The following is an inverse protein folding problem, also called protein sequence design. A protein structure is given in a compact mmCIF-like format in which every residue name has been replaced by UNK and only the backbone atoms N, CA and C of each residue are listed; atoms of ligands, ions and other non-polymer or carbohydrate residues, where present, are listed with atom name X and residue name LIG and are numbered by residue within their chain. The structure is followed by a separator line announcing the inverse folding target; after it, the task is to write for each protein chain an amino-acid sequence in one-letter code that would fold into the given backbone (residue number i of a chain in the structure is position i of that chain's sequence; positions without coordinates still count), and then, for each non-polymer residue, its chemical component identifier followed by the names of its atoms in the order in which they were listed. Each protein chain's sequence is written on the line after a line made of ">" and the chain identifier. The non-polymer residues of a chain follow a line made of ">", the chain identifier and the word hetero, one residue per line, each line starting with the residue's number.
data_IF_699570004176
#
_entry.id   IF_699570004176
#
_cell.length_a   1.000
_cell.length_b   1.000
_cell.length_c   1.000
_cell.angle_alpha   90.00
_cell.angle_beta   90.00
_cell.angle_gamma   90.00
#
_symmetry.space_group_name_H-M   'P 1'
#
loop_
_entity.id
_entity.type
_entity.pdbx_description
1 polymer ?
#
# COMPACT_ATOMS: atom_id res chain seq x y z
N UNK A 1 35.23 11.74 -74.86
CA UNK A 1 34.75 11.22 -73.89
C UNK A 1 33.44 11.03 -74.08
N UNK A 2 33.02 9.50 -74.22
CA UNK A 2 31.95 9.11 -74.01
C UNK A 2 31.49 8.66 -72.68
N UNK A 3 30.10 9.35 -72.12
CA UNK A 3 29.84 9.08 -70.56
C UNK A 3 28.88 8.00 -70.91
N UNK A 4 28.99 6.64 -70.45
CA UNK A 4 27.61 5.90 -70.24
C UNK A 4 26.92 5.79 -69.25
N UNK A 5 25.51 5.97 -69.91
CA UNK A 5 24.34 5.67 -68.74
C UNK A 5 24.59 4.12 -68.46
N UNK A 6 24.33 4.05 -66.88
CA UNK A 6 24.51 2.28 -66.73
C UNK A 6 24.11 2.53 -65.25
N UNK A 7 23.38 3.14 -64.47
CA UNK A 7 23.27 2.97 -63.08
C UNK A 7 21.75 2.85 -62.69
N UNK A 8 20.80 3.03 -63.56
CA UNK A 8 18.94 3.02 -62.87
C UNK A 8 18.36 1.92 -62.74
N UNK A 9 19.10 0.77 -62.74
CA UNK A 9 17.89 -0.84 -62.39
C UNK A 9 18.10 -1.17 -61.08
N UNK A 10 19.23 -0.81 -60.36
CA UNK A 10 19.76 -1.68 -59.21
C UNK A 10 19.18 -0.73 -57.84
N UNK A 11 19.05 1.01 -57.89
CA UNK A 11 18.41 1.33 -57.12
C UNK A 11 16.51 1.67 -57.14
N UNK A 12 15.99 1.06 -57.94
CA UNK A 12 14.50 0.77 -58.27
C UNK A 12 14.06 -0.75 -56.95
N UNK A 13 14.74 -1.61 -57.55
CA UNK A 13 14.99 -2.92 -56.73
C UNK A 13 14.89 -2.80 -55.06
N UNK A 14 16.20 -2.20 -54.84
CA UNK A 14 16.49 -1.85 -53.41
C UNK A 14 15.11 -0.91 -52.55
N UNK A 15 14.54 0.00 -53.53
CA UNK A 15 13.51 1.18 -52.94
C UNK A 15 12.44 -0.37 -52.70
N UNK A 16 11.84 -0.96 -53.36
CA UNK A 16 11.10 -2.20 -53.44
C UNK A 16 11.36 -2.97 -52.25
N UNK A 17 12.45 -3.37 -51.94
CA UNK A 17 12.54 -4.42 -51.01
C UNK A 17 12.25 -3.45 -49.34
N UNK A 18 12.77 -2.54 -49.69
CA UNK A 18 12.33 -1.83 -48.21
C UNK A 18 11.30 -1.41 -47.92
N UNK A 19 9.84 -1.59 -48.93
CA UNK A 19 8.60 -1.28 -48.74
C UNK A 19 7.67 -2.80 -48.25
N UNK A 20 8.80 -3.73 -48.19
CA UNK A 20 8.09 -5.07 -47.10
C UNK A 20 8.42 -5.40 -45.75
N UNK A 21 9.66 -4.80 -45.78
CA UNK A 21 9.96 -4.38 -44.28
C UNK A 21 9.13 -3.65 -43.30
N UNK A 22 8.23 -2.80 -44.29
CA UNK A 22 7.42 -1.62 -43.19
C UNK A 22 6.08 -1.81 -43.49
N UNK A 23 5.61 -3.41 -43.53
CA UNK A 23 4.60 -4.20 -43.32
C UNK A 23 4.32 -3.77 -41.84
N UNK A 24 3.60 -3.56 -41.25
CA UNK A 24 3.85 -4.04 -39.68
C UNK A 24 2.80 -5.46 -39.47
N UNK A 25 3.82 -6.01 -38.66
CA UNK A 25 2.90 -8.15 -38.75
C UNK A 25 1.86 -7.55 -38.76
N UNK A 26 1.30 -8.35 -39.26
CA UNK A 26 -0.65 -8.37 -39.17
C UNK A 26 -0.43 -9.32 -38.30
N UNK A 27 -0.63 -9.10 -36.87
CA UNK A 27 -1.23 -10.22 -35.90
C UNK A 27 -2.04 -11.23 -35.83
N UNK A 28 -1.80 -12.08 -35.99
CA UNK A 28 -2.44 -13.48 -36.53
C UNK A 28 -3.75 -13.37 -35.52
N UNK A 29 -4.80 -12.86 -36.15
CA UNK A 29 -6.19 -12.63 -35.20
C UNK A 29 -6.60 -13.97 -34.11
N UNK A 30 -6.36 -13.23 -33.07
CA UNK A 30 -6.25 -14.18 -31.84
C UNK A 30 -7.53 -14.87 -31.12
N UNK A 31 -8.18 -15.29 -31.06
CA UNK A 31 -9.71 -16.31 -31.28
C UNK A 31 -10.24 -15.52 -29.94
N UNK A 32 -9.70 -14.49 -29.63
CA UNK A 32 -10.75 -13.60 -28.56
C UNK A 32 -11.47 -13.05 -28.91
N UNK A 33 -11.62 -12.91 -30.43
CA UNK A 33 -12.45 -12.17 -31.25
C UNK A 33 -13.62 -11.83 -31.58
N UNK A 34 -14.86 -13.40 -31.06
CA UNK A 34 -16.39 -13.15 -31.19
C UNK A 34 -16.65 -13.15 -29.63
N UNK A 35 -16.12 -13.45 -28.37
CA UNK A 35 -16.29 -13.16 -27.15
C UNK A 35 -16.36 -11.62 -26.63
N UNK A 36 -15.07 -11.07 -27.13
CA UNK A 36 -15.29 -9.75 -26.90
C UNK A 36 -16.16 -9.11 -27.78
N UNK A 37 -16.39 -9.00 -28.92
CA UNK A 37 -17.66 -8.48 -29.75
C UNK A 37 -18.49 -8.30 -28.90
N UNK A 38 -19.23 -9.60 -28.75
CA UNK A 38 -20.26 -10.12 -28.04
C UNK A 38 -20.02 -8.95 -25.87
N UNK A 39 -19.32 -8.74 -25.64
CA UNK A 39 -18.85 -8.32 -24.24
C UNK A 39 -18.92 -6.77 -24.98
N UNK A 40 -18.66 -6.31 -25.82
CA UNK A 40 -18.80 -4.49 -26.60
C UNK A 40 -20.34 -4.63 -26.09
N UNK A 41 -20.92 -5.21 -27.00
CA UNK A 41 -21.96 -4.85 -27.62
C UNK A 41 -23.00 -4.96 -26.14
N UNK A 42 -23.25 -6.02 -25.49
CA UNK A 42 -23.68 -6.10 -24.24
C UNK A 42 -23.21 -4.93 -22.84
N UNK A 43 -21.84 -4.41 -23.13
CA UNK A 43 -21.78 -3.45 -22.33
C UNK A 43 -22.32 -2.28 -22.73
N UNK A 44 -22.26 -1.94 -24.04
CA UNK A 44 -22.69 -0.72 -24.88
C UNK A 44 -24.45 -0.56 -24.37
N UNK A 45 -25.14 -1.65 -24.27
CA UNK A 45 -26.55 -1.86 -24.26
C UNK A 45 -26.76 -1.66 -22.92
N UNK A 46 -25.90 -2.18 -21.60
CA UNK A 46 -26.56 -2.34 -20.32
C UNK A 46 -26.57 -0.95 -19.80
N UNK A 47 -24.96 -0.27 -20.35
CA UNK A 47 -24.18 0.94 -19.15
C UNK A 47 -24.81 1.97 -19.93
N UNK A 48 -25.38 1.72 -21.24
CA UNK A 48 -25.45 3.07 -22.15
C UNK A 48 -24.51 4.13 -22.63
N UNK A 49 -24.78 4.88 -22.21
CA UNK A 49 -23.47 6.32 -22.27
C UNK A 49 -22.49 6.49 -21.88
N UNK A 50 -23.01 6.03 -20.43
CA UNK A 50 -21.98 5.55 -19.05
C UNK A 50 -20.44 4.22 -19.77
N UNK A 51 -21.44 3.23 -19.85
CA UNK A 51 -20.68 2.23 -20.76
C UNK A 51 -19.46 2.04 -21.93
N UNK A 52 -20.21 3.58 -22.96
CA UNK A 52 -19.97 3.78 -23.86
C UNK A 52 -18.18 4.79 -24.03
N UNK A 53 -18.77 5.33 -22.75
CA UNK A 53 -17.59 6.62 -22.67
C UNK A 53 -16.75 5.49 -21.72
N UNK A 54 -16.74 4.66 -20.68
CA UNK A 54 -15.41 3.79 -20.15
C UNK A 54 -15.32 2.89 -20.68
N UNK A 55 -15.44 2.23 -21.80
CA UNK A 55 -15.21 1.47 -22.89
C UNK A 55 -13.88 2.53 -23.60
N UNK A 56 -14.61 3.82 -24.57
CA UNK A 56 -13.34 4.83 -25.05
C UNK A 56 -12.21 5.04 -24.23
N UNK A 57 -12.48 5.33 -22.68
CA UNK A 57 -11.34 5.44 -21.66
C UNK A 57 -10.28 4.26 -21.84
N UNK A 58 -10.90 2.97 -22.03
CA UNK A 58 -10.36 1.47 -21.94
C UNK A 58 -9.83 1.28 -23.16
N UNK A 59 -9.79 2.66 -24.53
CA UNK A 59 -8.99 2.66 -25.65
C UNK A 59 -10.28 1.57 -26.48
N UNK A 60 -11.49 1.53 -25.84
CA UNK A 60 -12.49 0.84 -27.25
C UNK A 60 -12.81 -0.28 -26.82
N UNK A 61 -12.91 -1.10 -28.17
CA UNK A 61 -12.85 -2.80 -28.39
C UNK A 61 -11.80 -3.09 -28.31
N UNK A 62 -10.18 -2.28 -28.88
CA UNK A 62 -9.11 -2.75 -28.92
C UNK A 62 -8.51 -3.32 -27.70
N UNK A 63 -8.70 -2.60 -26.83
CA UNK A 63 -8.16 -2.59 -25.24
C UNK A 63 -9.32 -3.25 -24.41
N UNK A 64 -10.12 -3.63 -24.66
CA UNK A 64 -11.28 -4.23 -24.06
C UNK A 64 -10.36 -5.81 -24.61
N UNK A 65 -10.47 -5.89 -26.06
CA UNK A 65 -9.81 -7.48 -26.12
C UNK A 65 -8.14 -7.47 -25.85
N UNK A 66 -7.17 -6.95 -25.56
CA UNK A 66 -6.37 -7.00 -25.12
C UNK A 66 -6.30 -6.87 -23.72
N UNK A 67 -7.11 -6.55 -22.95
CA UNK A 67 -7.43 -6.99 -20.96
C UNK A 67 -8.35 -8.55 -21.35
N UNK A 68 -9.33 -9.17 -22.07
CA UNK A 68 -9.37 -10.21 -21.81
C UNK A 68 -8.51 -11.41 -22.72
N UNK A 69 -7.93 -11.09 -23.77
CA UNK A 69 -6.99 -11.92 -23.91
C UNK A 69 -5.59 -11.77 -22.85
N UNK A 70 -5.26 -10.78 -22.26
CA UNK A 70 -3.79 -11.14 -21.48
C UNK A 70 -4.95 -11.70 -20.34
N UNK A 71 -5.93 -11.25 -19.61
CA UNK A 71 -6.65 -12.35 -18.78
C UNK A 71 -7.09 -13.36 -19.05
N UNK A 72 -7.80 -14.41 -20.09
CA UNK A 72 -6.96 -15.14 -20.76
C UNK A 72 -5.94 -16.21 -20.76
N UNK A 73 -4.68 -15.68 -21.12
CA UNK A 73 -3.41 -16.14 -20.92
C UNK A 73 -3.16 -16.23 -19.94
N UNK A 74 -3.34 -15.71 -18.64
CA UNK A 74 -3.25 -15.36 -17.22
C UNK A 74 -4.45 -16.66 -16.34
N UNK A 75 -5.36 -16.96 -16.91
CA UNK A 75 -6.09 -18.24 -16.34
C UNK A 75 -7.36 -17.11 -15.91
N UNK A 76 -7.44 -15.81 -16.21
CA UNK A 76 -8.38 -15.15 -15.38
C UNK A 76 -10.08 -14.64 -16.62
N UNK A 77 -9.75 -15.34 -18.13
CA UNK A 77 -10.40 -15.38 -19.06
C UNK A 77 -12.11 -15.21 -18.77
N UNK A 78 -12.68 -16.44 -18.11
CA UNK A 78 -13.91 -16.34 -16.96
C UNK A 78 -14.61 -15.48 -16.43
N UNK A 79 -13.24 -15.03 -15.66
CA UNK A 79 -13.99 -14.33 -14.62
C UNK A 79 -13.73 -13.06 -14.70
N UNK A 80 -12.98 -12.06 -16.05
CA UNK A 80 -13.06 -11.51 -16.82
C UNK A 80 -14.28 -10.34 -17.29
N UNK A 81 -14.60 -11.56 -18.00
CA UNK A 81 -16.22 -11.51 -18.53
C UNK A 81 -17.40 -11.11 -17.18
N UNK A 82 -17.35 -11.96 -15.85
CA UNK A 82 -17.83 -12.10 -15.04
C UNK A 82 -18.13 -10.63 -14.27
N UNK A 83 -16.66 -10.10 -14.29
CA UNK A 83 -16.61 -9.23 -13.90
C UNK A 83 -17.24 -7.50 -14.52
N UNK A 84 -16.70 -7.92 -15.88
CA UNK A 84 -17.15 -7.04 -16.86
C UNK A 84 -18.51 -6.28 -16.98
N UNK A 85 -19.57 -7.57 -16.83
CA UNK A 85 -20.77 -7.84 -16.57
C UNK A 85 -21.19 -6.86 -15.76
N UNK A 86 -20.80 -7.25 -14.42
CA UNK A 86 -21.42 -7.49 -13.10
C UNK A 86 -20.73 -6.01 -12.22
N UNK A 87 -19.59 -5.89 -12.89
CA UNK A 87 -18.74 -4.37 -12.07
C UNK A 87 -18.75 -3.33 -12.82
N UNK A 88 -18.64 -3.84 -14.35
CA UNK A 88 -18.53 -2.49 -15.57
C UNK A 88 -17.05 -2.83 -16.46
N UNK A 89 -16.97 -1.92 -17.28
CA UNK A 89 -15.75 -2.11 -17.64
C UNK A 89 -14.42 -1.23 -17.09
N UNK A 90 -15.26 0.00 -16.31
CA UNK A 90 -14.00 0.40 -14.90
C UNK A 90 -13.31 -0.04 -14.48
N UNK A 91 -14.10 -1.87 -13.66
CA UNK A 91 -13.64 -2.65 -12.95
C UNK A 91 -12.53 -3.53 -13.77
N UNK A 92 -13.08 -3.73 -15.29
CA UNK A 92 -11.92 -4.61 -16.26
C UNK A 92 -10.39 -3.85 -16.24
N UNK A 93 -10.92 -2.40 -16.38
CA UNK A 93 -9.63 -1.61 -16.60
C UNK A 93 -8.91 -1.54 -15.66
N UNK A 94 -9.60 -1.38 -14.07
CA UNK A 94 -8.41 -1.28 -13.47
C UNK A 94 -7.76 -2.29 -12.52
N UNK A 95 -8.23 -3.53 -13.14
CA UNK A 95 -7.46 -4.80 -13.11
C UNK A 95 -6.55 -5.08 -13.95
N UNK A 96 -6.14 -4.57 -15.09
CA UNK A 96 -5.84 -4.50 -16.25
C UNK A 96 -3.71 -4.83 -16.40
N UNK A 97 -3.41 -3.74 -15.18
CA UNK A 97 -2.36 -4.25 -15.41
C UNK A 97 -1.96 -5.89 -14.72
N UNK A 98 -2.96 -6.29 -13.91
CA UNK A 98 -2.90 -7.34 -13.57
C UNK A 98 -3.88 -8.42 -13.33
N UNK A 99 -4.65 -8.88 -14.55
CA UNK A 99 -5.66 -9.42 -14.07
C UNK A 99 -5.66 -10.77 -13.95
N UNK A 100 -4.89 -11.53 -14.11
CA UNK A 100 -4.78 -12.51 -13.07
C UNK A 100 -5.24 -12.85 -11.96
N UNK A 101 -4.40 -11.82 -11.25
CA UNK A 101 -4.39 -11.41 -10.03
C UNK A 101 -5.44 -10.82 -8.85
N UNK A 102 -5.88 -9.69 -10.27
CA UNK A 102 -6.94 -8.40 -9.41
C UNK A 102 -8.24 -8.82 -9.86
N UNK A 103 -8.61 -9.80 -10.83
CA UNK A 103 -10.05 -9.80 -11.31
C UNK A 103 -10.73 -11.15 -10.06
N UNK A 104 -10.37 -12.36 -10.29
CA UNK A 104 -10.60 -12.88 -8.85
C UNK A 104 -10.86 -12.16 -7.42
N UNK A 105 -9.90 -11.21 -6.97
CA UNK A 105 -10.30 -10.03 -6.01
C UNK A 105 -11.30 -9.60 -6.11
N UNK A 106 -11.59 -8.88 -7.23
CA UNK A 106 -12.35 -8.01 -7.35
C UNK A 106 -13.97 -8.69 -7.89
N UNK A 107 -14.28 -9.93 -8.11
CA UNK A 107 -15.17 -10.91 -8.21
C UNK A 107 -15.57 -11.13 -7.38
N UNK A 108 -15.12 -11.50 -6.02
CA UNK A 108 -15.47 -12.08 -4.54
C UNK A 108 -15.99 -10.74 -3.87
N UNK A 109 -14.80 -9.38 -3.83
CA UNK A 109 -15.36 -8.62 -2.92
C UNK A 109 -16.90 -8.12 -3.16
N UNK A 110 -17.73 -7.90 -2.14
CA UNK A 110 -18.67 -7.16 -1.48
C UNK A 110 -19.36 -6.07 -2.70
N UNK A 111 -20.69 -6.37 -3.23
CA UNK A 111 -20.80 -5.43 -4.39
C UNK A 111 -21.19 -3.99 -4.12
N UNK A 112 -20.74 -3.43 -2.38
CA UNK A 112 -20.80 -2.28 -2.13
C UNK A 112 -19.81 -1.60 -1.95
N UNK A 113 -18.73 -2.45 -2.48
CA UNK A 113 -17.42 -1.78 -2.30
C UNK A 113 -16.39 -1.57 -3.37
N UNK A 114 -17.42 -1.64 -4.80
CA UNK A 114 -16.51 -1.99 -5.87
C UNK A 114 -15.89 -0.33 -6.68
N UNK A 115 -16.74 0.69 -6.45
CA UNK A 115 -16.20 1.61 -6.46
C UNK A 115 -14.74 2.51 -5.95
N UNK A 116 -15.03 2.09 -4.69
CA UNK A 116 -14.13 2.32 -3.53
C UNK A 116 -12.50 1.16 -3.94
N UNK A 117 -12.88 -0.15 -4.16
CA UNK A 117 -11.60 -1.20 -5.05
C UNK A 117 -11.43 -0.36 -6.31
N UNK A 118 -11.94 0.04 -7.38
CA UNK A 118 -11.78 0.21 -8.38
C UNK A 118 -10.85 1.56 -8.64
N UNK A 119 -11.00 2.77 -7.36
CA UNK A 119 -10.34 3.92 -6.86
C UNK A 119 -9.17 3.50 -6.28
N UNK A 120 -8.71 2.59 -5.35
CA UNK A 120 -8.06 1.57 -4.85
C UNK A 120 -6.89 0.85 -5.78
N UNK A 121 -7.50 0.24 -6.95
CA UNK A 121 -6.57 -0.20 -8.02
C UNK A 121 -6.09 0.82 -8.79
N UNK A 122 -6.92 1.95 -8.89
CA UNK A 122 -6.11 3.31 -10.15
C UNK A 122 -5.36 4.10 -9.12
N UNK A 123 -5.31 3.95 -7.88
CA UNK A 123 -3.74 4.27 -7.09
C UNK A 123 -3.19 3.96 -7.32
N UNK A 124 -2.43 2.47 -6.66
CA UNK A 124 -1.83 1.40 -6.58
C UNK A 124 -2.14 0.41 -7.25
N UNK A 125 -2.41 0.08 -8.43
CA UNK A 125 -2.41 -1.30 -8.85
C UNK A 125 -1.61 -2.65 -8.56
N UNK A 126 -0.29 -2.27 -9.14
CA UNK A 126 1.44 -2.82 -8.80
C UNK A 126 1.10 -3.62 -7.22
N UNK A 127 1.49 -2.29 -6.34
CA UNK A 127 1.10 -2.49 -5.09
C UNK A 127 0.36 -3.42 -4.24
N UNK A 128 -0.70 -3.01 -4.96
CA UNK A 128 -2.39 -4.21 -4.29
C UNK A 128 -2.34 -5.54 -4.66
N UNK A 129 -2.16 -5.85 -6.20
CA UNK A 129 -1.41 -7.18 -6.99
C UNK A 129 -0.42 -8.14 -6.05
N UNK A 130 0.65 -7.13 -5.74
CA UNK A 130 1.53 -7.76 -4.93
C UNK A 130 1.07 -8.28 -4.10
N UNK A 131 0.48 -7.24 -2.62
CA UNK A 131 -0.56 -7.87 -1.43
C UNK A 131 -1.05 -9.23 -1.88
N UNK A 132 -2.26 -8.57 -2.64
CA UNK A 132 -3.11 -9.61 -2.90
C UNK A 132 -2.50 -11.07 -3.37
N UNK A 133 -1.39 -11.41 -3.77
CA UNK A 133 -0.29 -12.90 -4.02
C UNK A 133 -0.12 -13.38 -2.82
N UNK A 134 0.55 -12.17 -1.46
CA UNK A 134 1.10 -12.89 -0.72
C UNK A 134 0.07 -13.11 0.40
N UNK A 135 -1.16 -12.23 0.16
CA UNK A 135 -2.01 -12.56 2.13
C UNK A 135 -3.24 -12.64 1.30
N UNK A 136 -3.87 -12.58 0.36
CA UNK A 136 -5.09 -13.09 -0.51
C UNK A 136 -5.93 -11.92 -0.99
N UNK A 137 -7.28 -11.58 -1.26
CA UNK A 137 -8.25 -11.39 -1.56
C UNK A 137 -8.33 -10.07 -0.44
N UNK A 138 -8.81 -10.79 0.71
CA UNK A 138 -8.96 -9.43 2.00
C UNK A 138 -8.07 -8.49 1.66
N UNK A 139 -7.11 -8.02 1.21
CA UNK A 139 -6.25 -6.68 0.64
C UNK A 139 -6.95 -5.64 0.42
N UNK A 140 -7.73 -6.22 -0.89
CA UNK A 140 -8.49 -5.38 -1.98
C UNK A 140 -9.65 -4.60 -0.93
N UNK A 141 -10.45 -6.11 -0.50
CA UNK A 141 -11.25 -5.60 0.46
C UNK A 141 -11.06 -4.31 1.64
N UNK A 142 -9.63 -4.56 2.48
CA UNK A 142 -9.28 -3.85 2.89
C UNK A 142 -8.71 -2.60 2.54
N UNK A 143 -8.31 -2.11 1.74
CA UNK A 143 -7.71 -0.92 0.85
C UNK A 143 -9.12 -0.44 0.31
N UNK A 144 -10.67 -1.16 0.16
CA UNK A 144 -11.48 -0.54 -0.15
C UNK A 144 -12.02 -0.06 0.90
N UNK A 145 -12.79 -0.75 2.02
CA UNK A 145 -12.89 -0.08 2.97
C UNK A 145 -12.38 1.51 3.94
N UNK A 146 -11.04 0.98 3.94
CA UNK A 146 -10.42 1.93 4.31
C UNK A 146 -9.03 2.53 3.46
N UNK A 147 -9.61 3.29 2.30
CA UNK A 147 -8.76 3.68 1.61
C UNK A 147 -7.36 4.51 2.01
N UNK A 148 -6.44 4.07 1.43
CA UNK A 148 -5.37 3.79 1.84
C UNK A 148 -4.61 3.41 3.01
N UNK A 149 -5.12 3.24 3.71
CA UNK A 149 -4.66 2.50 4.82
C UNK A 149 -4.89 0.87 5.07
N UNK A 150 -5.63 0.30 4.09
CA UNK A 150 -5.34 -0.87 3.87
C UNK A 150 -4.09 -1.83 3.33
N UNK A 151 -3.64 -0.90 2.54
CA UNK A 151 -1.81 -1.43 2.11
C UNK A 151 -1.20 -0.68 2.81
N UNK A 152 -0.91 -0.18 3.74
CA UNK A 152 0.01 0.18 4.27
C UNK A 152 -0.22 -0.13 5.74
N UNK A 153 -1.07 -1.18 6.41
CA UNK A 153 -0.49 -1.91 7.44
C UNK A 153 -0.48 -3.30 6.82
N UNK A 154 -1.16 -3.19 5.94
CA UNK A 154 -0.75 -4.77 4.94
C UNK A 154 0.87 -4.92 5.15
N UNK A 155 1.37 -3.89 4.40
CA UNK A 155 2.80 -3.83 4.65
C UNK A 155 3.81 -3.77 5.95
N UNK A 156 2.95 -2.94 6.78
CA UNK A 156 3.99 -2.45 7.98
C UNK A 156 3.65 -3.89 8.68
N UNK A 157 2.59 -4.38 9.45
CA UNK A 157 1.88 -5.94 10.05
C UNK A 157 1.30 -7.08 9.44
N UNK A 158 1.98 -7.46 7.82
CA UNK A 158 1.23 -8.68 7.05
C UNK A 158 0.19 -8.98 7.41
N UNK A 159 0.10 -10.13 7.71
CA UNK A 159 -1.52 -11.13 7.76
C UNK A 159 -2.16 -10.24 9.16
N UNK A 160 -1.45 -9.79 10.32
CA UNK A 160 -2.02 -9.18 11.36
C UNK A 160 -2.87 -7.93 10.91
N UNK A 161 -1.97 -6.82 10.03
CA UNK A 161 -2.59 -5.80 10.02
C UNK A 161 -3.97 -5.63 9.30
N UNK A 162 -4.29 -6.49 8.00
CA UNK A 162 -5.38 -7.17 7.92
C UNK A 162 -6.64 -7.74 8.91
N UNK A 163 -6.17 -8.44 9.62
CA UNK A 163 -6.68 -8.74 10.84
C UNK A 163 -7.27 -7.29 11.96
N UNK A 164 -6.79 -6.69 12.29
CA UNK A 164 -6.47 -5.62 12.86
C UNK A 164 -8.16 -4.77 11.75
N UNK A 165 -7.82 -4.22 10.90
CA UNK A 165 -8.65 -3.56 10.25
C UNK A 165 -10.11 -4.41 10.07
N UNK A 166 -9.95 -5.42 10.15
CA UNK A 166 -10.94 -6.18 9.68
C UNK A 166 -12.96 -5.50 11.07
N UNK A 167 -12.14 -4.83 11.89
CA UNK A 167 -12.73 -4.64 13.08
C UNK A 167 -13.01 -3.04 13.42
N UNK A 168 -12.00 -2.42 12.59
CA UNK A 168 -11.59 -0.64 12.38
C UNK A 168 -12.82 0.23 12.00
N UNK A 169 -13.18 1.09 12.26
CA UNK A 169 -13.60 2.02 12.22
C UNK A 169 -12.69 3.20 11.01
N UNK A 170 -13.00 4.21 11.08
CA UNK A 170 -12.07 4.71 9.59
C UNK A 170 -11.02 5.77 10.32
N UNK A 171 -11.41 6.06 11.66
CA UNK A 171 -10.51 7.14 12.50
C UNK A 171 -9.71 5.94 13.05
N UNK A 172 -9.95 4.65 13.34
CA UNK A 172 -9.58 3.75 14.17
C UNK A 172 -8.35 3.23 13.11
N UNK A 173 -8.75 3.15 11.84
CA UNK A 173 -7.84 2.68 10.73
C UNK A 173 -6.37 3.76 10.30
N UNK A 174 -6.99 4.76 10.44
CA UNK A 174 -6.45 6.23 10.30
C UNK A 174 -5.04 5.94 11.82
N UNK A 175 -5.92 6.05 12.96
CA UNK A 175 -4.89 6.29 14.15
C UNK A 175 -3.54 4.95 13.99
N UNK A 176 -4.67 3.44 13.72
CA UNK A 176 -2.95 2.79 13.43
C UNK A 176 -2.23 3.24 11.82
N UNK A 177 -2.79 3.61 11.30
CA UNK A 177 -2.00 3.52 9.81
C UNK A 177 -0.67 4.81 10.06
N UNK A 178 -1.01 5.79 10.79
CA UNK A 178 0.20 6.64 11.32
C UNK A 178 0.81 6.15 12.54
N UNK A 179 0.72 5.17 12.95
CA UNK A 179 1.62 4.07 14.11
C UNK A 179 2.24 3.12 13.05
N UNK A 180 1.88 2.84 11.76
CA UNK A 180 2.29 1.24 10.68
C UNK A 180 3.75 1.04 11.02
N UNK A 181 4.61 2.25 11.41
CA UNK A 181 6.07 1.60 11.24
C UNK A 181 6.35 1.23 13.38
N UNK A 182 5.67 1.78 14.24
CA UNK A 182 5.90 1.33 15.56
C UNK A 182 4.91 -0.11 15.24
N UNK A 183 4.06 -0.03 14.89
CA UNK A 183 3.17 -1.46 14.71
C UNK A 183 4.47 -2.62 13.98
N UNK A 184 4.66 -2.48 12.95
CA UNK A 184 5.80 -3.18 12.57
C UNK A 184 6.91 -3.61 12.71
N UNK A 185 7.43 -2.58 13.91
CA UNK A 185 8.80 -2.45 15.21
C UNK A 185 8.43 -3.67 16.06
N UNK A 186 7.40 -3.67 16.29
CA UNK A 186 6.70 -5.24 17.40
C UNK A 186 7.35 -6.37 17.14
N UNK A 187 7.79 -7.15 17.87
CA UNK A 187 8.22 -8.62 18.04
C UNK A 187 7.02 -9.28 16.81
N UNK A 188 6.57 -10.11 16.01
CA UNK A 188 6.18 -11.10 15.62
C UNK A 188 4.83 -11.62 15.82
N UNK A 189 5.06 -12.61 17.48
CA UNK A 189 4.43 -12.62 18.52
C UNK A 189 3.43 -11.90 19.08
N UNK A 190 4.15 -10.72 19.07
CA UNK A 190 3.47 -9.39 20.07
C UNK A 190 1.91 -8.72 19.08
N UNK A 191 2.66 -8.58 17.69
CA UNK A 191 1.75 -8.37 16.48
C UNK A 191 0.00 -9.39 16.91
N UNK A 192 0.73 -10.10 16.54
CA UNK A 192 -0.54 -11.48 16.27
C UNK A 192 -0.90 -11.37 17.66
N UNK A 193 -0.65 -11.42 18.91
CA UNK A 193 -1.12 -11.17 20.19
C UNK A 193 -1.97 -10.28 20.13
N UNK A 194 -1.88 -8.92 19.91
CA UNK A 194 -2.39 -7.67 19.53
C UNK A 194 -3.38 -7.51 18.71
N UNK A 195 -3.43 -8.33 17.68
CA UNK A 195 -4.46 -8.44 16.18
C UNK A 195 -5.69 -9.55 16.94
N UNK A 196 -5.25 -10.61 17.62
CA UNK A 196 -6.25 -11.48 17.81
C UNK A 196 -6.93 -10.96 18.83
N UNK A 197 -6.46 -10.25 19.95
CA UNK A 197 -7.38 -9.22 21.06
C UNK A 197 -8.08 -8.23 20.50
N UNK A 198 -8.07 -7.48 18.71
CA UNK A 198 -8.74 -6.71 18.61
C UNK A 198 -9.81 -7.52 17.89
N UNK A 199 -9.14 -8.41 17.17
CA UNK A 199 -10.37 -9.43 16.51
C UNK A 199 -11.41 -9.96 17.49
N UNK A 200 -11.18 -10.18 18.89
CA UNK A 200 -12.05 -10.68 19.85
C UNK A 200 -12.97 -9.77 20.07
N UNK A 201 -12.29 -8.52 20.08
CA UNK A 201 -12.88 -6.87 21.19
C UNK A 201 -12.49 -7.58 22.73
N UNK A 202 -11.35 -7.89 22.62
CA UNK A 202 -10.83 -8.18 24.39
C UNK A 202 -10.02 -6.99 24.94
N UNK A 203 -10.61 -6.22 25.01
CA UNK A 203 -10.15 -4.30 25.61
C UNK A 203 -9.72 -4.96 26.93
N UNK A 204 -9.81 -5.89 27.48
CA UNK A 204 -8.83 -6.13 29.04
C UNK A 204 -8.00 -6.61 28.52
N UNK A 205 -7.90 -8.31 28.35
CA UNK A 205 -6.83 -8.80 27.56
C UNK A 205 -5.36 -7.58 26.85
N UNK A 206 -6.21 -6.93 25.75
CA UNK A 206 -5.22 -5.59 24.78
C UNK A 206 -5.11 -5.02 25.95
N UNK A 207 -5.14 -4.70 27.43
CA UNK A 207 -4.66 -3.41 27.64
C UNK A 207 -3.50 -3.89 29.19
N UNK A 208 -3.30 -5.64 29.18
CA UNK A 208 -2.91 -6.20 29.77
C UNK A 208 -1.33 -6.60 29.03
N UNK A 209 -2.25 -6.93 27.77
CA UNK A 209 -0.51 -6.71 26.27
C UNK A 209 -0.03 -5.68 26.46
N UNK A 210 -0.66 -4.94 26.38
CA UNK A 210 0.30 -3.73 26.16
C UNK A 210 0.99 -3.08 27.37
N UNK A 211 0.74 -3.40 28.31
CA UNK A 211 1.29 -2.72 29.95
C UNK A 211 2.68 -4.05 29.60
N UNK A 212 2.07 -5.14 29.21
CA UNK A 212 3.55 -6.15 29.58
C UNK A 212 4.42 -5.56 28.47
N UNK A 213 4.01 -5.33 27.07
CA UNK A 213 4.71 -4.83 25.91
C UNK A 213 5.87 -3.60 26.38
N UNK A 214 4.98 -2.57 27.02
CA UNK A 214 5.54 -1.63 27.53
C UNK A 214 6.73 -1.51 28.46
N UNK A 215 6.44 -2.57 29.23
CA UNK A 215 7.42 -3.22 30.37
C UNK A 215 8.69 -3.77 29.57
N UNK A 216 8.56 -4.25 28.58
CA UNK A 216 9.90 -5.27 27.88
C UNK A 216 10.98 -3.83 27.45
N UNK A 217 12.16 -4.43 27.91
CA UNK A 217 13.26 -3.24 27.64
C UNK A 217 13.49 -3.56 25.92
N UNK A 218 13.41 -2.82 25.47
CA UNK A 218 13.69 -2.27 23.88
C UNK A 218 12.40 -2.03 23.14
N UNK A 219 11.63 -2.75 23.69
CA UNK A 219 10.00 -2.14 23.19
C UNK A 219 9.55 -0.91 23.03
N UNK A 220 9.01 -0.33 22.14
CA UNK A 220 8.70 0.84 22.45
C UNK A 220 7.20 1.09 21.78
N UNK A 221 6.19 0.62 22.85
CA UNK A 221 4.66 1.00 22.32
C UNK A 221 4.02 2.13 22.95
N UNK A 222 4.47 3.46 21.70
CA UNK A 222 3.93 4.63 22.23
C UNK A 222 2.72 4.81 22.29
N UNK A 223 1.91 5.98 23.52
CA UNK A 223 0.85 5.66 24.04
C UNK A 223 -0.38 6.03 22.97
N UNK A 224 -0.08 6.72 21.91
CA UNK A 224 -0.79 6.35 20.75
C UNK A 224 -1.01 5.17 20.05
N UNK A 225 -0.03 4.41 19.68
CA UNK A 225 -0.62 2.87 19.32
C UNK A 225 -0.90 2.03 19.92
N UNK A 226 -1.18 2.55 20.98
CA UNK A 226 -1.72 1.92 22.79
C UNK A 226 -3.48 2.00 22.26
N UNK A 227 -3.20 3.31 22.41
CA UNK A 227 -4.98 4.28 22.23
C UNK A 227 -5.39 3.60 20.27
N UNK A 228 -4.68 3.93 19.38
CA UNK A 228 -5.83 3.36 18.54
C UNK A 228 -6.04 1.57 18.52
N UNK A 229 -5.32 0.63 18.70
CA UNK A 229 -5.43 -0.55 19.50
C UNK A 229 -6.77 -0.73 20.01
N UNK A 230 -6.48 0.04 21.40
CA UNK A 230 -8.43 0.02 21.88
C UNK A 230 -9.44 0.54 21.33
N UNK A 231 -8.99 1.80 20.59
CA UNK A 231 -10.37 2.00 19.98
C UNK A 231 -10.45 0.78 18.91
N UNK A 232 -9.36 0.39 18.11
CA UNK A 232 -10.00 -0.83 17.38
C UNK A 232 -10.28 -1.96 18.02
N UNK A 233 -10.30 -2.22 19.31
CA UNK A 233 -11.00 -3.12 19.93
C UNK A 233 -12.44 -2.50 20.28
N UNK A 234 -12.95 -1.47 19.93
CA UNK A 234 -13.99 -1.17 20.31
C UNK A 234 -14.30 -0.22 21.67
N UNK A 235 -13.18 -0.01 22.21
CA UNK A 235 -13.44 1.18 23.13
C UNK A 235 -13.17 2.32 22.88
N UNK A 236 -13.92 3.27 23.62
CA UNK A 236 -14.51 4.82 23.34
C UNK A 236 -12.54 5.67 23.45
N UNK A 237 -12.77 6.49 22.54
CA UNK A 237 -11.70 7.36 22.83
C UNK A 237 -11.32 8.11 23.92
N UNK A 238 -12.12 8.61 24.53
CA UNK A 238 -11.93 9.20 25.99
C UNK A 238 -11.18 7.84 27.64
N UNK A 239 -11.94 6.83 27.02
CA UNK A 239 -11.18 5.23 27.92
C UNK A 239 -9.62 5.02 27.31
N UNK A 240 -9.61 4.66 26.21
CA UNK A 240 -8.39 5.07 25.45
C UNK A 240 -6.74 5.72 26.17
N UNK A 241 -7.61 6.83 25.61
CA UNK A 241 -6.73 8.50 26.21
C UNK A 241 -6.42 8.20 27.79
N UNK A 242 -7.05 7.93 28.64
CA UNK A 242 -6.81 7.62 29.84
C UNK A 242 -5.99 6.51 29.85
N UNK A 243 -6.05 5.09 29.37
CA UNK A 243 -5.07 4.35 29.91
C UNK A 243 -3.80 4.74 29.24
N UNK A 244 -3.68 5.43 27.86
CA UNK A 244 -2.46 5.91 27.30
C UNK A 244 -1.93 6.68 28.24
N UNK A 245 -2.26 7.45 29.15
CA UNK A 245 -2.36 8.19 29.83
C UNK A 245 -1.05 7.68 31.31
N UNK A 246 -1.65 6.13 31.29
CA UNK A 246 -1.19 5.26 32.46
C UNK A 246 -0.09 4.95 31.89
N UNK A 247 0.46 4.83 30.86
CA UNK A 247 1.41 4.27 30.42
C UNK A 247 2.87 5.03 30.15
N UNK A 248 2.36 6.62 30.72
CA UNK A 248 3.11 7.70 30.50
C UNK A 248 4.10 7.96 31.07
N UNK A 249 3.70 6.84 32.77
CA UNK A 249 4.66 7.58 34.10
C UNK A 249 6.08 6.18 33.68
N UNK A 250 5.49 4.63 33.43
CA UNK A 250 6.24 3.97 33.13
C UNK A 250 7.08 4.42 31.96
N UNK A 251 7.41 4.61 31.03
CA UNK A 251 7.44 5.43 30.20
C UNK A 251 8.73 6.38 30.08
N UNK A 252 8.42 7.20 31.02
CA UNK A 252 9.56 8.27 32.02
C UNK A 252 10.67 7.48 32.46
N UNK A 253 10.00 6.54 33.57
CA UNK A 253 10.78 5.98 34.41
C UNK A 253 11.98 5.63 33.47
N UNK A 254 11.36 4.68 32.38
CA UNK A 254 12.63 4.27 31.09
C UNK A 254 13.35 5.15 30.25
N UNK A 255 12.95 6.01 30.47
CA UNK A 255 13.52 7.41 29.32
C UNK A 255 14.52 7.95 30.38
N UNK A 256 14.44 7.77 31.78
CA UNK A 256 15.53 8.33 32.65
C UNK A 256 16.96 8.40 32.38
N UNK A 257 17.43 9.36 32.76
CA UNK A 257 18.86 9.02 32.02
C UNK A 257 19.93 7.89 33.15
N UNK A 258 20.35 6.79 32.25
CA UNK A 258 21.17 6.20 32.56
C UNK A 258 22.85 6.68 32.91
N UNK A 259 23.20 6.92 34.17
CA UNK A 259 24.47 7.11 34.48
C UNK A 259 25.22 6.29 34.66
N UNK A 260 26.37 6.40 33.08
CA UNK A 260 26.98 4.55 33.08
C UNK A 260 28.19 5.36 33.80
N UNK A 261 28.52 5.29 34.84
CA UNK A 261 30.59 5.50 34.97
C UNK A 261 31.42 4.60 35.03
N UNK A 262 32.38 4.86 34.32
CA UNK A 262 33.56 3.70 33.58
C UNK A 262 34.98 4.54 34.40
N UNK A 263 35.34 3.67 35.39
CA UNK A 263 36.72 3.90 35.97
C UNK A 263 37.50 3.45 35.33
N UNK A 264 38.46 4.34 34.72
CA UNK A 264 39.75 4.26 33.57
C UNK A 264 41.00 3.15 34.78
N UNK A 265 42.01 2.43 33.92
CA UNK A 265 43.00 2.05 34.97
C UNK A 265 43.76 2.70 36.19
N UNK A 266 43.71 4.42 35.45
CA UNK A 266 44.17 5.15 36.33
C UNK A 266 43.53 5.80 37.35
N UNK A 267 42.60 5.10 37.68
CA UNK A 267 41.94 5.80 38.46
C UNK A 267 40.72 7.05 38.55
N UNK A 268 40.89 7.31 37.33
CA UNK A 268 40.49 8.46 36.55
C UNK A 268 38.93 7.71 36.19
N UNK A 269 37.71 8.61 36.93
CA UNK A 269 36.07 8.19 36.44
C UNK A 269 35.53 9.05 35.51
N UNK A 270 34.99 8.60 34.70
CA UNK A 270 34.03 9.53 33.27
C UNK A 270 32.34 8.55 33.78
N UNK A 271 31.68 9.89 34.13
CA UNK A 271 30.36 9.43 33.76
C UNK A 271 29.84 9.99 33.16
N UNK A 272 29.27 9.53 31.89
CA UNK A 272 28.49 9.83 30.93
C UNK A 272 26.95 9.06 30.86
N UNK A 273 26.84 9.78 31.14
CA UNK A 273 24.96 10.10 30.75
C UNK A 273 24.45 10.19 29.95
N UNK A 274 24.01 8.52 29.63
CA UNK A 274 23.12 8.57 28.30
C UNK A 274 21.62 8.46 28.41
N UNK A 275 20.51 8.66 27.81
CA UNK A 275 19.75 8.66 28.18
C UNK A 275 19.23 7.12 27.87
N UNK A 276 18.73 6.20 28.68
CA UNK A 276 18.64 5.01 28.61
C UNK A 276 17.98 4.33 27.23
N UNK A 277 17.22 4.96 26.54
CA UNK A 277 17.30 4.28 25.55
C UNK A 277 18.41 4.54 24.03
N UNK A 278 19.33 4.51 24.57
CA UNK A 278 20.63 5.14 23.72
C UNK A 278 21.20 3.74 23.96
N UNK A 279 21.02 2.43 24.47
CA UNK A 279 21.93 1.56 25.06
C UNK A 279 21.77 0.58 23.38
N UNK A 280 21.08 0.40 22.75
CA UNK A 280 20.81 -0.65 21.90
C UNK A 280 21.18 -0.10 20.43
N UNK A 281 21.11 1.30 20.04
CA UNK A 281 21.14 2.21 19.07
C UNK A 281 22.14 1.52 18.28
N UNK A 282 23.37 1.34 18.95
CA UNK A 282 24.59 1.30 18.50
C UNK A 282 25.17 -0.24 17.33
N UNK A 283 24.22 -0.96 17.58
CA UNK A 283 24.48 -2.21 16.50
C UNK A 283 23.63 -1.71 15.16
N UNK A 284 22.99 -0.82 14.96
CA UNK A 284 22.05 -0.41 13.53
C UNK A 284 22.30 0.65 13.20
N UNK A 285 23.51 1.49 13.70
CA UNK A 285 23.30 2.65 13.50
C UNK A 285 24.61 3.41 12.21
N UNK A 286 24.64 2.99 11.15
CA UNK A 286 24.25 3.33 9.46
C UNK A 286 23.96 5.02 8.90
N UNK A 287 22.91 4.82 9.80
CA UNK A 287 21.95 6.08 8.80
C UNK A 287 20.58 7.13 9.26
N UNK A 288 20.55 6.60 10.84
CA UNK A 288 20.06 8.07 11.87
C UNK A 288 20.67 9.03 12.28
N UNK A 289 21.98 9.27 12.39
CA UNK A 289 22.61 10.42 12.55
C UNK A 289 22.41 11.37 11.55
N UNK A 290 22.08 11.53 10.41
CA UNK A 290 21.91 12.14 9.41
C UNK A 290 20.15 13.32 9.43
N UNK A 291 19.15 12.79 10.36
CA UNK A 291 17.96 13.49 10.57
C UNK A 291 18.02 14.06 11.68
N UNK A 292 18.74 14.09 12.81
CA UNK A 292 18.01 15.12 13.48
C UNK A 292 19.23 16.41 13.55
N UNK A 293 19.81 16.94 12.98
CA UNK A 293 20.42 18.04 12.16
C UNK A 293 19.43 18.88 11.64
N UNK A 294 18.87 18.28 10.64
CA UNK A 294 17.90 19.55 9.89
C UNK A 294 16.46 20.03 10.68
N UNK A 295 16.02 19.63 11.54
CA UNK A 295 14.79 19.98 12.34
C UNK A 295 15.13 21.10 13.81
N UNK A 296 16.67 21.28 14.24
CA UNK A 296 16.93 22.00 14.96
C UNK A 296 17.62 23.54 14.59
N UNK A 297 17.41 23.83 12.77
CA UNK A 297 18.26 24.71 12.59
C UNK A 297 17.32 25.80 12.14
N UNK A 298 16.14 25.50 11.63
CA UNK A 298 14.58 25.81 11.00
C UNK A 298 13.90 27.03 12.50
N UNK A 299 14.11 26.92 13.69
CA UNK A 299 13.35 27.91 14.37
C UNK A 299 13.63 29.05 14.72
N UNK A 300 14.59 29.37 13.96
CA UNK A 300 15.54 30.97 14.48
C UNK A 300 15.55 32.00 13.82
N UNK A 301 14.73 32.36 13.09
CA UNK A 301 14.36 33.39 12.16
C UNK A 301 13.05 33.61 11.45
N UNK A 302 12.16 34.22 12.51
CA UNK A 302 10.85 34.96 12.01
C UNK A 302 10.68 35.84 13.13
N UNK A 303 11.42 36.90 13.29
CA UNK A 303 10.77 37.80 14.18
C UNK A 303 11.69 39.25 13.92
N UNK A 304 10.35 39.98 12.75
CA UNK A 304 10.71 41.55 12.65
C UNK A 304 10.38 41.60 11.19
N UNK A 305 8.73 41.97 10.86
CA UNK A 305 8.08 43.38 10.58
C UNK A 305 6.76 44.12 10.90
N UNK A 306 7.06 44.84 11.87
CA UNK A 306 6.47 45.96 12.63
C UNK A 306 5.61 46.64 11.32
N UNK A 307 4.43 47.06 11.73
CA UNK A 307 3.48 47.80 11.04
C UNK A 307 4.40 49.69 11.12
N UNK A 308 4.54 50.04 9.72
CA UNK A 308 3.67 51.44 9.60
C UNK A 308 2.79 51.53 8.86
N UNK A 309 2.06 52.85 9.24
CA UNK A 309 1.05 53.61 8.12
C UNK A 309 1.52 53.93 6.74
#
# INVERSE_FOLDING_TARGET
>A
MTARPFALPLFALLLAGAALLAAPPRAAASPATPLAKQLVAEIAERFGSKGARELAELGGREGLEEVLERATREGAGEVAVRVARERGPAALNAAAPHPGTLLPALDRLPKGLTDEAVAALGREPDGIARLVREYGDDVLEAEARHPGFGVRLTRAARADGLRLLSRCDEDAALGLARRADELAALPPSSRHALADAVEAGDTAGLRERLAELAAQPGTIVSAGLAGALLIAAGETAEAADAFAGTLKEPLKELAGPESITATAPDGTTTTTTRPAWAAPLNLAAGGLAAMLVIVGLGAGLRLGRRTTR
#
